data_IF_136845214193
#
_entry.id   IF_136845214193
#
_cell.length_a   1.000
_cell.length_b   1.000
_cell.length_c   1.000
_cell.angle_alpha   90.00
_cell.angle_beta   90.00
_cell.angle_gamma   90.00
#
_symmetry.space_group_name_H-M   'P 1'
#
loop_
_entity.id
_entity.type
_entity.pdbx_description
1 polymer ?
#
# COMPACT_ATOMS: atom_id res chain seq x y z
N UNK A 1 21.83 -0.03 -3.42
CA UNK A 1 20.50 0.72 -2.50
C UNK A 1 19.67 -0.63 -2.39
N UNK A 2 19.30 -1.27 -0.81
CA UNK A 2 18.75 -2.38 -1.09
C UNK A 2 17.94 -2.35 -0.75
N UNK A 3 16.40 -3.18 -1.42
CA UNK A 3 15.15 -2.82 -2.01
C UNK A 3 14.61 -4.09 -0.79
N UNK A 4 14.01 -3.60 0.54
CA UNK A 4 13.29 -4.13 1.11
C UNK A 4 12.10 -3.95 1.06
N UNK A 5 11.68 -5.48 0.55
CA UNK A 5 9.97 -5.59 -0.02
C UNK A 5 9.57 -6.26 1.49
N UNK A 6 8.55 -4.89 2.06
CA UNK A 6 8.09 -5.54 3.41
C UNK A 6 6.64 -5.76 3.38
N UNK A 7 6.13 -6.87 3.75
CA UNK A 7 4.71 -7.42 3.62
C UNK A 7 4.25 -7.46 4.87
N UNK A 8 3.01 -6.81 5.09
CA UNK A 8 2.55 -6.60 6.64
C UNK A 8 0.89 -7.27 6.44
N UNK A 9 0.34 -7.76 7.48
CA UNK A 9 -0.72 -7.98 7.82
C UNK A 9 -1.87 -7.10 8.67
N UNK A 10 -3.01 -7.16 7.84
CA UNK A 10 -4.12 -6.67 9.53
C UNK A 10 -5.43 -7.61 9.11
N UNK A 11 -5.15 -8.42 10.17
CA UNK A 11 -6.20 -9.61 10.30
C UNK A 11 -7.96 -9.09 10.31
N UNK A 12 -8.51 -9.66 9.12
CA UNK A 12 -9.54 -10.36 9.49
C UNK A 12 -10.10 -11.60 8.76
N UNK A 13 -10.90 -12.30 9.43
CA UNK A 13 -10.95 -13.75 9.49
C UNK A 13 -11.52 -13.78 8.09
N UNK A 14 -11.13 -14.87 7.01
CA UNK A 14 -11.61 -15.03 5.66
C UNK A 14 -10.81 -16.45 5.03
N UNK A 15 -11.88 -16.93 3.84
CA UNK A 15 -11.00 -18.09 3.98
C UNK A 15 -9.78 -17.99 2.68
N UNK A 16 -8.59 -18.82 2.69
CA UNK A 16 -7.50 -18.47 1.72
C UNK A 16 -8.11 -19.59 0.43
N UNK A 17 -7.42 -18.76 -0.91
CA UNK A 17 -6.58 -19.89 -1.24
C UNK A 17 -5.12 -19.43 -2.24
N UNK A 18 -3.82 -19.51 -1.87
CA UNK A 18 -2.97 -19.88 -2.61
C UNK A 18 -2.02 -18.64 -2.02
N UNK A 19 -0.73 -19.56 -2.49
CA UNK A 19 1.09 -18.93 -1.54
C UNK A 19 1.96 -18.65 -3.16
N UNK A 20 1.71 -17.30 -3.01
CA UNK A 20 3.51 -16.93 -3.17
C UNK A 20 4.04 -16.20 -1.81
N UNK A 21 5.56 -16.71 -2.36
CA UNK A 21 5.95 -16.05 -1.30
C UNK A 21 7.04 -15.14 -0.54
N UNK A 22 6.09 -13.78 -1.37
CA UNK A 22 6.17 -12.38 -1.05
C UNK A 22 4.85 -11.84 -1.47
N UNK A 23 3.51 -12.49 -1.51
CA UNK A 23 2.61 -12.02 -1.41
C UNK A 23 1.73 -12.70 -0.30
N UNK A 24 1.72 -11.38 0.89
CA UNK A 24 0.11 -11.71 1.50
C UNK A 24 -1.43 -11.41 1.51
N UNK A 25 -2.21 -12.55 1.09
CA UNK A 25 -3.18 -12.02 0.73
C UNK A 25 -3.90 -12.10 2.14
N UNK A 26 -4.59 -10.61 2.42
CA UNK A 26 -5.14 -10.03 3.39
C UNK A 26 -6.39 -9.72 2.83
N UNK A 27 -7.18 -11.14 2.81
CA UNK A 27 -9.32 -11.08 2.53
C UNK A 27 -9.69 -10.54 1.17
N UNK A 28 -8.37 -9.58 0.61
CA UNK A 28 -9.81 -8.79 -0.96
C UNK A 28 -8.50 -7.90 -1.74
N UNK A 29 -7.33 -7.94 -0.93
CA UNK A 29 -6.09 -7.04 -1.70
C UNK A 29 -4.83 -7.34 -1.91
N UNK A 30 -3.90 -7.69 -2.81
CA UNK A 30 -2.56 -8.03 -2.43
C UNK A 30 -1.74 -6.90 -2.59
N UNK A 31 -1.21 -6.66 -1.35
CA UNK A 31 -0.08 -5.56 -1.21
C UNK A 31 1.27 -5.73 -1.46
N UNK A 32 2.05 -4.83 -1.84
CA UNK A 32 3.33 -4.79 -2.58
C UNK A 32 4.14 -3.33 -1.84
N UNK A 33 4.93 -3.94 -1.11
CA UNK A 33 5.38 -2.64 -0.61
C UNK A 33 6.90 -2.01 -1.12
N UNK A 34 7.42 -1.22 -1.28
CA UNK A 34 8.64 -0.94 -2.23
C UNK A 34 8.92 0.85 -1.43
N UNK A 35 10.60 0.72 -1.41
CA UNK A 35 11.34 1.79 -0.71
C UNK A 35 11.99 2.76 -1.93
N UNK A 36 11.04 3.64 -2.45
CA UNK A 36 12.31 4.48 -3.78
C UNK A 36 12.12 5.87 -3.87
N UNK A 37 12.90 6.31 -3.91
CA UNK A 37 13.14 7.46 -3.74
C UNK A 37 12.84 8.65 -2.65
N UNK A 38 13.18 7.64 -1.19
CA UNK A 38 12.55 8.57 -0.37
C UNK A 38 11.14 8.49 0.42
N UNK A 39 10.47 7.52 -0.71
CA UNK A 39 9.26 7.32 -0.17
C UNK A 39 8.39 5.82 -0.63
N UNK A 40 7.62 5.51 0.99
CA UNK A 40 7.37 4.56 0.86
C UNK A 40 6.07 4.09 -0.02
N UNK A 41 5.84 3.43 -1.02
CA UNK A 41 5.05 3.39 -2.88
C UNK A 41 4.27 1.85 -2.19
N UNK A 42 3.07 1.95 -1.59
CA UNK A 42 2.30 0.79 -1.80
C UNK A 42 1.25 0.61 -2.75
N UNK A 43 1.64 -0.70 -3.63
CA UNK A 43 0.38 -0.98 -5.23
C UNK A 43 -0.29 -2.09 -4.03
N UNK A 44 -2.01 -1.92 -4.20
CA UNK A 44 -3.03 -3.24 -4.02
C UNK A 44 -3.42 -3.54 -4.95
N UNK A 45 -3.28 -4.92 -5.70
CA UNK A 45 -3.72 -5.16 -6.93
C UNK A 45 -4.82 -5.82 -6.17
N UNK A 46 -6.08 -5.75 -7.31
CA UNK A 46 -7.84 -6.01 -7.46
C UNK A 46 -7.12 -7.89 -7.34
N UNK A 47 -7.82 -8.69 -6.82
CA UNK A 47 -7.97 -9.94 -6.33
C UNK A 47 -9.49 -10.33 -7.11
N UNK A 48 -10.26 -9.53 -7.43
CA UNK A 48 -11.66 -9.90 -8.49
C UNK A 48 -11.41 -8.36 -9.42
N UNK A 49 -12.51 -9.38 -10.49
CA UNK A 49 -12.36 -8.61 -11.96
C UNK A 49 -13.47 -6.82 -11.52
N UNK A 50 -13.97 -6.47 -10.51
CA UNK A 50 -14.73 -5.62 -10.20
C UNK A 50 -14.29 -4.27 -8.84
N UNK A 51 -13.20 -5.24 -8.24
CA UNK A 51 -12.69 -4.61 -7.46
C UNK A 51 -11.23 -3.49 -8.28
N UNK A 52 -11.08 -2.37 -7.91
CA UNK A 52 -10.02 -1.36 -7.79
C UNK A 52 -8.91 -1.54 -7.26
N UNK A 53 -7.97 -1.20 -8.19
CA UNK A 53 -6.35 -1.01 -7.52
C UNK A 53 -6.16 -0.24 -7.29
N UNK A 54 -5.16 -0.09 -6.21
CA UNK A 54 -4.96 1.17 -5.51
C UNK A 54 -3.56 1.57 -4.88
N UNK A 55 -3.26 2.87 -5.51
CA UNK A 55 -1.82 3.13 -5.29
C UNK A 55 -1.27 4.00 -4.27
N UNK A 56 -0.87 3.74 -3.39
CA UNK A 56 -0.45 4.83 -2.16
C UNK A 56 1.17 5.02 -2.46
N UNK A 57 1.32 6.67 -2.21
CA UNK A 57 2.29 7.04 -2.13
C UNK A 57 2.21 7.52 -0.55
N UNK A 58 3.51 7.31 0.29
CA UNK A 58 3.85 7.83 2.01
C UNK A 58 5.21 8.39 1.54
N UNK A 59 5.41 9.80 2.00
CA UNK A 59 6.71 10.63 2.07
C UNK A 59 6.71 11.57 3.10
N UNK A 60 7.87 11.84 3.30
CA UNK A 60 8.17 13.41 4.21
C UNK A 60 8.16 14.50 3.22
N UNK A 61 7.14 15.53 3.38
CA UNK A 61 7.53 16.75 2.21
C UNK A 61 8.47 17.64 2.99
N UNK A 62 8.43 18.94 2.28
CA UNK A 62 9.43 20.14 3.07
C UNK A 62 9.40 20.53 4.69
N UNK A 63 8.03 20.61 4.69
CA UNK A 63 7.71 20.81 5.97
C UNK A 63 8.12 19.92 7.73
N UNK A 64 8.54 18.76 6.67
CA UNK A 64 8.68 17.69 7.69
C UNK A 64 7.76 16.80 7.99
N UNK A 65 6.02 17.00 7.01
CA UNK A 65 4.93 16.74 7.78
C UNK A 65 5.17 15.38 6.92
N UNK A 66 4.26 13.89 7.26
CA UNK A 66 4.03 12.96 6.60
C UNK A 66 2.99 13.11 5.86
N UNK A 67 2.67 12.95 4.33
CA UNK A 67 2.01 13.24 3.42
C UNK A 67 1.52 11.58 2.82
N UNK A 68 0.35 11.17 3.07
CA UNK A 68 0.14 9.69 2.32
C UNK A 68 -1.12 9.96 1.43
N UNK A 69 -0.17 10.04 -0.42
CA UNK A 69 -1.25 10.20 -1.58
C UNK A 69 -2.33 8.59 -1.53
N UNK A 70 -3.53 8.51 -1.91
CA UNK A 70 -4.09 7.40 -2.36
C UNK A 70 -4.79 7.51 -3.76
N UNK A 71 -4.64 6.85 -4.57
CA UNK A 71 -4.99 6.76 -6.00
C UNK A 71 -5.73 5.45 -6.52
N UNK A 72 -7.07 5.71 -7.11
CA UNK A 72 -7.82 4.46 -6.57
C UNK A 72 -9.10 4.74 -8.02
N UNK A 73 -9.14 4.60 -9.33
CA UNK A 73 -9.56 4.86 -10.29
C UNK A 73 -9.54 6.23 -10.65
N UNK A 74 -10.75 6.63 -10.54
CA UNK A 74 -10.32 8.20 -11.03
C UNK A 74 -10.77 9.12 -9.41
N UNK A 75 -10.11 8.56 -8.60
CA UNK A 75 -10.13 9.43 -6.99
C UNK A 75 -9.13 9.07 -6.48
N UNK A 76 -8.31 10.62 -6.00
CA UNK A 76 -7.32 10.56 -5.44
C UNK A 76 -8.15 11.38 -3.96
N UNK A 77 -6.85 11.13 -2.88
CA UNK A 77 -7.06 11.28 -1.44
C UNK A 77 -5.88 11.54 -0.77
N UNK A 78 -5.59 12.66 -0.12
CA UNK A 78 -4.56 12.96 0.48
C UNK A 78 -4.89 13.45 2.16
N UNK A 79 -4.26 12.67 2.45
CA UNK A 79 -3.77 13.13 4.19
C UNK A 79 -2.50 13.73 4.57
N UNK A 80 -2.47 14.54 5.42
CA UNK A 80 -1.31 15.05 5.78
C UNK A 80 -1.38 15.29 7.30
N UNK A 81 -0.13 14.96 8.08
CA UNK A 81 0.13 14.28 9.65
C UNK A 81 1.02 15.48 9.81
N UNK A 82 0.78 15.80 11.13
CA UNK A 82 1.97 16.73 11.96
C UNK A 82 2.42 15.43 13.20
N UNK A 83 3.86 16.21 13.38
CA UNK A 83 4.21 14.84 15.00
C UNK A 83 3.49 15.89 15.76
N UNK A 84 3.28 15.28 16.34
CA UNK A 84 2.59 15.61 17.81
C UNK A 84 4.02 15.73 18.87
#
# INVERSE_FOLDING_TARGET
MDIETIIRGVDRPGPNPEKNENSLNLGFVLCTFTFVDGKLIEEQKKIKDDDKESHFERYIDADGKLVITCKSGNVEAVRKYEKI
#
